data_IF_021448852894
#
_entry.id   IF_021448852894
#
_cell.length_a   1.000
_cell.length_b   1.000
_cell.length_c   1.000
_cell.angle_alpha   90.00
_cell.angle_beta   90.00
_cell.angle_gamma   90.00
#
_symmetry.space_group_name_H-M   'P 1'
#
loop_
_entity.id
_entity.type
_entity.pdbx_description
1 polymer ?
#
# COMPACT_ATOMS: atom_id res chain seq x y z
N UNK A 1 -17.07 -11.38 28.74
CA UNK A 1 -16.44 -11.57 27.44
C UNK A 1 -16.33 -10.68 26.35
N UNK A 2 -14.81 -9.66 26.49
CA UNK A 2 -15.07 -8.59 25.85
C UNK A 2 -14.01 -9.02 24.21
N UNK A 3 -13.17 -9.80 24.08
CA UNK A 3 -12.06 -10.05 23.35
C UNK A 3 -12.71 -10.29 22.25
N UNK A 4 -13.65 -10.75 21.26
CA UNK A 4 -13.74 -10.29 20.21
C UNK A 4 -13.76 -9.05 19.34
N UNK A 5 -14.97 -8.27 20.01
CA UNK A 5 -15.04 -6.71 19.79
C UNK A 5 -13.34 -5.74 20.21
N UNK A 6 -12.63 -6.06 20.62
CA UNK A 6 -11.75 -5.38 20.85
C UNK A 6 -10.43 -6.03 19.49
N UNK A 7 -10.74 -7.11 19.22
CA UNK A 7 -9.82 -7.50 18.36
C UNK A 7 -10.12 -6.96 16.74
N UNK A 8 -11.32 -7.23 16.55
CA UNK A 8 -11.95 -6.15 15.14
C UNK A 8 -11.74 -4.92 15.52
N UNK A 9 -12.06 -4.08 16.16
CA UNK A 9 -11.67 -2.83 16.08
C UNK A 9 -10.53 -2.23 15.80
N UNK A 10 -9.37 -3.11 16.55
CA UNK A 10 -8.01 -3.05 16.09
C UNK A 10 -7.53 -3.39 14.88
N UNK A 11 -8.18 -4.28 14.43
CA UNK A 11 -7.85 -5.10 12.99
C UNK A 11 -8.92 -3.55 11.97
N UNK A 12 -9.76 -3.12 12.15
CA UNK A 12 -10.29 -2.22 11.20
C UNK A 12 -8.94 -0.84 11.57
N UNK A 13 -8.67 -0.28 12.47
CA UNK A 13 -7.41 0.91 12.92
C UNK A 13 -6.51 0.29 11.78
N UNK A 14 -5.83 -0.84 12.26
CA UNK A 14 -4.68 -1.21 11.46
C UNK A 14 -4.69 -0.98 10.01
N UNK A 15 -5.75 -1.63 9.55
CA UNK A 15 -5.82 -1.27 8.13
C UNK A 15 -6.56 0.16 7.31
N UNK A 16 -6.77 0.85 8.08
CA UNK A 16 -6.66 2.37 8.35
C UNK A 16 -5.45 2.86 7.94
N UNK A 17 -4.59 2.36 9.02
CA UNK A 17 -3.19 2.85 9.27
C UNK A 17 -2.42 2.47 8.33
N UNK A 18 -2.33 1.05 7.76
CA UNK A 18 -1.79 0.44 6.33
C UNK A 18 -2.36 1.37 4.96
N UNK A 19 -3.55 1.92 5.01
CA UNK A 19 -4.16 2.34 3.66
C UNK A 19 -3.63 3.95 3.81
N UNK A 20 -3.98 4.36 4.77
CA UNK A 20 -2.96 5.28 5.19
C UNK A 20 -1.41 5.75 4.70
N UNK A 21 -0.60 4.70 5.00
CA UNK A 21 0.71 4.36 4.80
C UNK A 21 1.24 4.32 3.20
N UNK A 22 0.52 3.78 2.54
CA UNK A 22 0.21 3.14 1.00
C UNK A 22 0.16 4.31 0.17
N UNK A 23 -0.70 5.33 0.92
CA UNK A 23 -1.30 6.70 0.07
C UNK A 23 0.49 7.50 0.66
N UNK A 24 0.79 8.03 1.36
CA UNK A 24 1.81 8.13 1.71
C UNK A 24 3.16 7.96 0.68
N UNK A 25 3.31 6.92 0.48
CA UNK A 25 4.16 5.94 0.00
C UNK A 25 3.72 6.17 -1.42
N UNK A 26 2.39 6.13 -2.44
CA UNK A 26 2.01 6.67 -3.88
C UNK A 26 2.56 7.96 -4.03
N UNK A 27 2.40 8.88 -2.94
CA UNK A 27 2.83 10.58 -3.16
C UNK A 27 4.31 10.64 -3.00
N UNK A 28 5.03 9.77 -1.74
CA UNK A 28 6.59 9.99 -2.22
C UNK A 28 7.26 9.61 -3.63
N UNK A 29 6.62 8.48 -4.24
CA UNK A 29 6.92 7.80 -5.63
C UNK A 29 6.66 8.75 -6.66
N UNK A 30 5.38 9.41 -6.24
CA UNK A 30 4.83 10.40 -7.50
C UNK A 30 5.96 11.92 -7.56
N UNK A 31 6.42 12.09 -6.45
CA UNK A 31 7.71 13.29 -6.17
C UNK A 31 8.63 12.93 -6.55
N UNK A 32 9.49 11.70 -6.42
CA UNK A 32 10.66 10.95 -6.70
C UNK A 32 10.72 11.11 -8.43
N UNK A 33 9.25 10.86 -8.95
CA UNK A 33 9.24 11.21 -10.43
C UNK A 33 9.52 12.55 -11.23
N UNK A 34 9.07 13.25 -10.51
CA UNK A 34 9.25 14.75 -10.66
C UNK A 34 10.42 15.27 -10.77
N UNK A 35 11.38 14.83 -9.63
CA UNK A 35 12.72 15.22 -9.45
C UNK A 35 13.50 14.53 -10.38
N UNK A 36 13.54 12.70 -10.53
CA UNK A 36 14.28 12.48 -11.96
C UNK A 36 13.87 12.89 -12.99
N UNK A 37 12.53 13.60 -13.57
CA UNK A 37 12.51 14.38 -14.39
C UNK A 37 13.11 15.65 -14.70
N UNK A 38 12.79 16.10 -13.60
CA UNK A 38 13.99 17.43 -14.00
C UNK A 38 15.24 17.77 -13.66
N UNK A 39 16.22 16.06 -13.00
CA UNK A 39 17.63 16.13 -13.35
C UNK A 39 17.77 15.62 -14.75
N UNK A 40 17.04 14.49 -15.56
CA UNK A 40 17.06 14.30 -16.67
C UNK A 40 17.18 15.67 -17.74
N UNK A 41 16.28 16.84 -17.69
CA UNK A 41 16.96 18.10 -18.07
C UNK A 41 17.82 18.62 -17.88
N UNK A 42 18.58 18.65 -17.14
CA UNK A 42 19.57 19.20 -16.30
C UNK A 42 20.98 18.83 -16.45
N UNK A 43 20.80 16.99 -16.79
CA UNK A 43 22.17 16.42 -17.54
C UNK A 43 22.13 16.30 -18.91
N UNK A 44 23.39 16.89 -19.42
CA UNK A 44 23.39 17.03 -21.24
C UNK A 44 24.77 16.51 -21.35
N UNK A 45 24.88 15.67 -22.49
CA UNK A 45 26.18 14.97 -23.06
C UNK A 45 25.88 13.80 -22.50
N UNK A 46 27.39 12.75 -22.62
CA UNK A 46 27.63 11.44 -21.96
C UNK A 46 27.02 10.71 -20.33
N UNK A 47 26.42 11.77 -20.00
CA UNK A 47 26.44 11.92 -18.44
C UNK A 47 24.46 11.64 -18.61
N UNK A 48 24.03 11.94 -19.67
CA UNK A 48 22.34 11.70 -20.24
C UNK A 48 22.40 10.09 -19.87
N UNK A 49 22.82 9.28 -20.67
CA UNK A 49 22.73 7.75 -21.03
C UNK A 49 23.08 6.80 -19.47
N UNK A 50 23.71 7.41 -19.11
CA UNK A 50 23.81 7.01 -17.48
C UNK A 50 22.34 7.55 -16.56
N UNK A 51 22.22 9.07 -16.56
CA UNK A 51 20.77 9.15 -15.96
C UNK A 51 19.35 8.68 -16.31
N UNK A 52 19.42 8.21 -17.89
CA UNK A 52 18.47 7.53 -17.89
C UNK A 52 18.32 5.73 -17.76
N UNK A 53 19.23 5.35 -17.99
CA UNK A 53 19.52 3.78 -16.75
C UNK A 53 19.02 3.79 -15.31
N UNK A 54 19.16 4.51 -14.89
CA UNK A 54 18.77 5.48 -13.52
C UNK A 54 17.65 5.58 -13.33
N UNK A 55 17.20 6.04 -14.03
CA UNK A 55 15.39 6.68 -14.50
C UNK A 55 14.32 5.05 -14.60
N UNK A 56 15.23 4.33 -15.51
CA UNK A 56 14.33 2.95 -15.61
C UNK A 56 14.66 2.05 -14.64
N UNK A 57 15.22 1.80 -14.15
CA UNK A 57 15.91 1.34 -12.96
C UNK A 57 14.73 1.23 -12.32
N UNK A 58 14.81 2.73 -11.49
CA UNK A 58 13.33 3.53 -10.94
C UNK A 58 12.18 3.14 -11.32
N UNK A 59 12.04 3.38 -12.38
CA UNK A 59 10.59 2.77 -12.80
C UNK A 59 10.26 1.18 -12.55
N UNK A 60 11.05 0.38 -12.88
CA UNK A 60 11.31 -1.32 -12.50
C UNK A 60 10.87 -1.42 -10.95
N UNK A 61 11.49 -0.84 -10.36
CA UNK A 61 11.20 -0.89 -8.62
C UNK A 61 9.81 -0.05 -8.34
N UNK A 62 9.55 0.64 -8.91
CA UNK A 62 8.19 1.24 -8.14
C UNK A 62 6.81 0.36 -8.88
N UNK A 63 7.53 -0.35 -9.92
CA UNK A 63 5.90 -1.11 -10.40
C UNK A 63 5.80 -2.70 -9.64
N UNK A 64 7.16 -3.08 -9.08
CA UNK A 64 7.46 -3.86 -8.14
C UNK A 64 6.63 -3.43 -6.71
N UNK A 65 7.50 -2.16 -6.17
CA UNK A 65 6.30 -1.43 -5.08
C UNK A 65 4.85 -1.44 -5.31
N UNK A 66 4.60 -1.25 -6.47
CA UNK A 66 2.91 -1.04 -7.04
C UNK A 66 2.44 -2.48 -6.49
N UNK A 67 2.91 -3.36 -7.22
CA UNK A 67 2.19 -4.85 -7.11
C UNK A 67 2.06 -4.92 -5.46
N UNK A 68 3.24 -4.63 -4.68
CA UNK A 68 3.69 -5.19 -3.31
C UNK A 68 2.49 -4.67 -2.74
N UNK A 69 2.34 -3.32 -2.81
CA UNK A 69 0.96 -2.65 -1.98
C UNK A 69 -0.44 -3.16 -2.54
N UNK A 70 -0.26 -3.48 -3.59
CA UNK A 70 -1.98 -4.08 -4.18
C UNK A 70 -1.81 -5.30 -3.57
N UNK A 71 -0.88 -6.10 -3.60
CA UNK A 71 -0.86 -7.82 -2.74
C UNK A 71 -1.43 -6.94 -1.28
N UNK A 72 -0.67 -6.38 -0.40
CA UNK A 72 -1.34 -5.86 0.53
C UNK A 72 -3.01 -5.92 1.08
N UNK A 73 -3.45 -4.59 -0.04
CA UNK A 73 -4.80 -4.32 0.17
C UNK A 73 -5.73 -5.10 0.26
N UNK A 74 -5.53 -5.98 -0.93
CA UNK A 74 -6.27 -7.50 -0.79
C UNK A 74 -6.33 -8.68 0.03
N UNK A 75 -5.35 -8.60 0.71
CA UNK A 75 -5.32 -9.19 2.23
C UNK A 75 -5.83 -8.55 3.38
N UNK A 76 -5.78 -7.58 3.18
CA UNK A 76 -6.67 -6.60 4.21
C UNK A 76 -7.71 -6.60 3.65
N UNK A 77 -8.67 -6.53 2.77
CA UNK A 77 -9.67 -6.27 2.39
C UNK A 77 -10.09 -8.01 2.54
N UNK A 78 -9.85 -8.45 2.51
CA UNK A 78 -10.04 -10.18 2.82
C UNK A 78 -9.74 -10.74 4.15
N UNK A 79 -9.06 -10.03 5.18
CA UNK A 79 -8.92 -10.49 6.20
C UNK A 79 -10.13 -9.79 6.72
N UNK A 80 -10.52 -8.16 6.54
CA UNK A 80 -12.42 -7.64 7.05
C UNK A 80 -13.64 -8.33 6.69
N UNK A 81 -13.63 -8.84 5.30
CA UNK A 81 -14.60 -9.36 5.14
C UNK A 81 -14.69 -10.95 6.09
N UNK A 82 -14.00 -11.66 6.52
CA UNK A 82 -13.74 -12.55 7.18
C UNK A 82 -13.74 -12.45 8.32
N UNK A 83 -13.33 -11.41 9.28
CA UNK A 83 -13.91 -11.06 10.27
C UNK A 83 -15.10 -10.45 10.34
N UNK A 84 -15.73 -9.98 9.86
CA UNK A 84 -17.08 -9.33 9.90
C UNK A 84 -18.09 -10.37 9.93
N UNK A 85 -18.13 -11.55 8.93
CA UNK A 85 -18.09 -12.62 8.77
C UNK A 85 -18.48 -13.45 9.81
N UNK A 86 -17.26 -13.50 10.68
CA UNK A 86 -17.38 -14.40 11.98
C UNK A 86 -17.73 -13.91 12.94
N UNK A 87 -18.02 -12.69 13.37
CA UNK A 87 -18.74 -11.85 14.25
C UNK A 87 -20.63 -11.59 14.14
N UNK A 88 -20.76 -11.69 12.42
CA UNK A 88 -22.15 -12.00 12.27
C UNK A 88 -22.95 -13.52 12.82
N UNK A 89 -22.13 -14.28 12.35
CA UNK A 89 -22.12 -15.82 12.70
C UNK A 89 -21.69 -16.26 14.70
N UNK A 90 -21.30 -15.41 15.09
CA UNK A 90 -20.85 -15.50 16.55
C UNK A 90 -22.46 -14.92 17.12
N UNK A 91 -22.88 -13.76 16.43
CA UNK A 91 -24.08 -12.86 16.91
C UNK A 91 -25.40 -14.05 16.83
N UNK A 92 -25.43 -14.68 15.82
CA UNK A 92 -26.36 -15.13 15.95
C UNK A 92 -26.67 -16.59 16.80
N UNK A 93 -25.59 -16.89 17.27
CA UNK A 93 -25.57 -18.47 18.31
C UNK A 93 -25.92 -17.56 19.87
N UNK A 94 -25.57 -16.14 19.63
CA UNK A 94 -26.40 -15.55 20.80
C UNK A 94 -27.84 -15.26 21.20
N UNK A 95 -28.32 -15.28 19.88
CA UNK A 95 -30.03 -15.32 19.82
C UNK A 95 -30.90 -16.61 19.61
N UNK A 96 -30.29 -17.76 19.86
CA UNK A 96 -30.85 -18.88 20.01
C UNK A 96 -30.92 -19.23 21.53
#
# INVERSE_FOLDING_TARGET
MPQYQVDSERIQSSSAAVAQSISQIRQAVSGMYTNLNALQEAWRGSAASQFTSVAAQWRAAQQQMEASLESIQRSLASASTVYADAEAAASRLFVQ
#
